data_IF_172845290127
#
_entry.id   IF_172845290127
#
_cell.length_a   1.000
_cell.length_b   1.000
_cell.length_c   1.000
_cell.angle_alpha   90.00
_cell.angle_beta   90.00
_cell.angle_gamma   90.00
#
_symmetry.space_group_name_H-M   'P 1'
#
loop_
_entity.id
_entity.type
_entity.pdbx_description
1 polymer ?
#
# COMPACT_ATOMS: atom_id res chain seq x y z
N UNK A 1 -35.84 40.08 -4.78
CA UNK A 1 -35.42 38.98 -4.16
C UNK A 1 -35.47 37.33 -4.72
N UNK A 2 -34.57 37.16 -5.78
CA UNK A 2 -34.83 35.73 -6.32
C UNK A 2 -33.89 34.93 -5.87
N UNK A 3 -34.23 33.67 -4.50
CA UNK A 3 -33.67 32.62 -3.91
C UNK A 3 -32.97 32.06 -5.09
N UNK A 4 -31.55 32.00 -5.68
CA UNK A 4 -30.38 30.95 -6.81
C UNK A 4 -30.86 29.51 -6.03
N UNK A 5 -31.78 29.12 -6.96
CA UNK A 5 -31.30 27.39 -7.37
C UNK A 5 -30.09 27.29 -7.62
N UNK A 6 -29.58 26.62 -6.47
CA UNK A 6 -28.37 25.09 -6.54
C UNK A 6 -28.24 24.52 -8.20
N UNK A 7 -27.30 24.09 -8.91
CA UNK A 7 -27.17 23.65 -9.95
C UNK A 7 -27.41 21.63 -9.55
N UNK A 8 -28.07 21.07 -10.36
CA UNK A 8 -28.34 19.66 -10.09
C UNK A 8 -27.07 18.65 -10.19
N UNK A 9 -26.00 19.30 -10.56
CA UNK A 9 -24.76 18.89 -10.35
C UNK A 9 -24.17 18.25 -9.41
N UNK A 10 -24.55 19.18 -7.86
CA UNK A 10 -23.90 19.26 -6.76
C UNK A 10 -24.81 17.82 -5.53
N UNK A 11 -25.62 17.42 -6.34
CA UNK A 11 -26.53 16.57 -5.74
C UNK A 11 -26.20 15.71 -6.47
N UNK A 12 -25.99 15.30 -7.90
CA UNK A 12 -25.45 13.41 -8.32
C UNK A 12 -23.79 13.15 -7.55
N UNK A 13 -23.22 14.22 -7.17
CA UNK A 13 -22.10 13.69 -6.65
C UNK A 13 -22.28 13.12 -5.52
N UNK A 14 -22.86 13.08 -4.89
CA UNK A 14 -23.37 12.68 -3.75
C UNK A 14 -23.73 11.06 -3.37
N UNK A 15 -23.84 10.99 -5.07
CA UNK A 15 -24.82 9.25 -5.03
C UNK A 15 -23.84 8.22 -5.81
N UNK A 16 -22.37 8.65 -6.21
CA UNK A 16 -21.39 7.65 -6.90
C UNK A 16 -20.63 7.25 -5.97
N UNK A 17 -20.13 7.82 -4.76
CA UNK A 17 -19.41 6.67 -3.89
C UNK A 17 -20.32 5.53 -3.83
N UNK A 18 -19.46 4.43 -4.09
CA UNK A 18 -20.12 2.91 -4.19
C UNK A 18 -19.18 3.09 -2.66
N UNK A 19 -19.76 3.17 -1.61
CA UNK A 19 -19.59 3.90 -0.19
C UNK A 19 -18.97 2.86 0.68
N UNK A 20 -17.74 2.74 1.11
CA UNK A 20 -17.12 1.77 2.18
C UNK A 20 -18.05 2.22 3.17
N UNK A 21 -18.79 1.10 3.45
CA UNK A 21 -19.77 0.73 4.58
C UNK A 21 -18.85 0.05 5.34
N UNK A 22 -18.89 0.30 7.04
CA UNK A 22 -18.17 0.11 8.21
C UNK A 22 -19.70 -0.24 8.88
N UNK A 23 -19.82 -1.52 9.21
CA UNK A 23 -20.86 -1.86 10.08
C UNK A 23 -20.15 -2.29 11.40
N UNK A 24 -20.66 -1.31 12.72
CA UNK A 24 -19.95 -2.14 14.38
C UNK A 24 -20.87 -2.70 15.04
N UNK A 25 -20.59 -4.06 15.41
CA UNK A 25 -21.08 -4.72 16.56
C UNK A 25 -20.26 -4.76 17.73
N UNK A 26 -20.94 -4.44 18.93
CA UNK A 26 -20.73 -4.41 20.34
C UNK A 26 -20.56 -5.21 20.56
N UNK A 27 -19.77 -5.90 21.74
CA UNK A 27 -20.26 -6.73 22.26
C UNK A 27 -20.12 -6.87 23.67
N UNK A 28 -20.47 -7.01 25.12
CA UNK A 28 -20.89 -7.17 26.32
C UNK A 28 -19.36 -7.30 27.08
N UNK A 29 -18.56 -8.33 26.37
CA UNK A 29 -17.38 -7.93 26.50
C UNK A 29 -16.14 -7.19 26.29
N UNK A 30 -16.50 -5.86 25.55
CA UNK A 30 -16.08 -4.70 25.30
C UNK A 30 -15.43 -4.90 23.76
N UNK A 31 -15.33 -6.19 23.19
CA UNK A 31 -14.79 -6.10 22.19
C UNK A 31 -16.06 -5.55 21.04
N UNK A 32 -15.47 -4.47 20.03
CA UNK A 32 -15.93 -3.99 19.19
C UNK A 32 -15.69 -4.46 17.59
N UNK A 33 -16.32 -5.26 16.93
CA UNK A 33 -16.24 -5.81 15.81
C UNK A 33 -16.57 -5.17 14.54
N UNK A 34 -15.66 -4.91 13.49
CA UNK A 34 -15.89 -3.23 12.30
C UNK A 34 -16.03 -4.74 11.28
N UNK A 35 -16.71 -4.26 10.63
CA UNK A 35 -17.50 -5.30 9.02
C UNK A 35 -17.55 -4.29 7.96
N UNK A 36 -16.33 -4.48 7.19
CA UNK A 36 -16.23 -3.90 6.41
C UNK A 36 -16.74 -4.41 4.78
N UNK A 37 -17.80 -3.26 3.89
CA UNK A 37 -17.95 -4.35 2.88
C UNK A 37 -17.74 -2.75 1.92
N UNK A 38 -17.75 -3.22 0.61
CA UNK A 38 -17.75 -2.62 -0.32
C UNK A 38 -16.03 -2.25 -0.79
N UNK A 39 -15.16 -1.43 -1.05
CA UNK A 39 -14.41 -0.84 -1.72
C UNK A 39 -13.21 0.34 -0.89
N UNK A 40 -12.05 -0.21 -0.63
CA UNK A 40 -11.16 0.56 0.10
C UNK A 40 -10.45 1.21 -1.29
N UNK A 41 -11.17 2.55 -1.32
CA UNK A 41 -10.44 3.44 -1.97
C UNK A 41 -10.04 4.08 -1.56
N UNK A 42 -9.67 5.85 -2.33
CA UNK A 42 -9.65 7.07 -1.49
C UNK A 42 -10.99 7.78 -0.75
N UNK A 43 -10.55 8.06 0.68
CA UNK A 43 -11.48 8.18 1.46
C UNK A 43 -12.27 7.47 2.27
N UNK A 44 -11.09 6.26 2.15
CA UNK A 44 -11.82 5.32 3.26
C UNK A 44 -11.37 5.43 4.67
N UNK A 45 -9.93 6.36 4.84
CA UNK A 45 -9.98 6.54 6.35
C UNK A 45 -10.69 7.75 6.81
N UNK A 46 -11.48 8.95 6.12
CA UNK A 46 -12.46 9.43 6.98
C UNK A 46 -13.75 9.20 7.12
N UNK A 47 -14.02 7.43 6.83
CA UNK A 47 -15.12 6.92 6.96
C UNK A 47 -14.60 6.30 8.27
N UNK A 48 -13.14 5.28 8.07
CA UNK A 48 -12.70 5.00 9.32
C UNK A 48 -12.95 5.94 10.79
N UNK A 49 -12.25 7.00 10.62
CA UNK A 49 -12.05 8.00 11.33
C UNK A 49 -13.38 8.36 12.30
N UNK A 50 -14.52 8.69 11.30
CA UNK A 50 -16.01 9.32 11.62
C UNK A 50 -16.70 7.51 12.63
N UNK A 51 -16.43 6.94 12.33
CA UNK A 51 -16.88 4.84 12.79
C UNK A 51 -16.17 5.16 13.98
N UNK A 52 -14.70 5.17 14.21
CA UNK A 52 -14.30 5.12 15.67
C UNK A 52 -14.36 6.48 16.28
N UNK A 53 -14.73 7.35 16.06
CA UNK A 53 -15.32 8.59 16.77
C UNK A 53 -16.58 8.46 17.18
N UNK A 54 -17.61 7.43 16.52
CA UNK A 54 -18.76 6.98 17.37
C UNK A 54 -18.68 5.41 18.21
N UNK A 55 -17.68 5.17 18.23
CA UNK A 55 -17.65 3.67 19.17
C UNK A 55 -18.00 3.99 20.30
N UNK A 56 -18.63 3.50 21.69
CA UNK A 56 -19.13 3.66 22.69
C UNK A 56 -18.00 3.18 23.90
N UNK A 57 -17.93 4.30 24.49
CA UNK A 57 -17.27 4.10 25.91
C UNK A 57 -16.87 2.56 26.42
N UNK A 58 -15.59 2.29 26.63
CA UNK A 58 -15.29 0.86 27.29
C UNK A 58 -15.19 -0.18 26.16
N UNK A 59 -14.83 -0.22 24.59
CA UNK A 59 -14.08 -0.72 24.13
C UNK A 59 -12.81 -1.04 24.36
N UNK A 60 -12.87 -2.38 24.40
CA UNK A 60 -10.83 -3.02 25.06
C UNK A 60 -10.61 -3.93 24.27
N UNK A 61 -11.17 -3.79 22.84
CA UNK A 61 -10.61 -4.46 21.58
C UNK A 61 -11.39 -4.18 20.28
N UNK A 62 -10.09 -4.31 19.16
CA UNK A 62 -11.31 -3.70 17.89
C UNK A 62 -10.50 -5.03 17.35
N UNK A 63 -11.85 -5.62 16.21
CA UNK A 63 -11.77 -6.76 15.58
C UNK A 63 -12.11 -6.04 13.80
N UNK A 64 -11.70 -5.99 13.00
CA UNK A 64 -11.58 -5.48 11.68
C UNK A 64 -12.44 -7.46 11.12
N UNK A 65 -13.12 -6.91 10.08
CA UNK A 65 -13.65 -8.41 8.98
C UNK A 65 -13.60 -7.73 8.09
N UNK A 66 -12.64 -8.50 7.14
CA UNK A 66 -12.68 -7.54 5.79
C UNK A 66 -12.79 -8.60 5.04
N UNK A 67 -13.58 -9.77 5.16
CA UNK A 67 -14.22 -10.76 3.96
C UNK A 67 -15.23 -10.53 3.02
N UNK A 68 -15.88 -9.22 3.60
CA UNK A 68 -16.89 -8.46 2.36
C UNK A 68 -15.79 -7.71 1.39
N UNK A 69 -14.80 -7.41 1.52
CA UNK A 69 -13.97 -6.31 0.50
C UNK A 69 -13.39 -7.20 -0.21
N UNK A 70 -13.73 -6.48 -1.82
CA UNK A 70 -13.58 -7.13 -3.19
C UNK A 70 -12.15 -6.40 -3.60
N UNK A 71 -12.24 -5.15 -3.35
CA UNK A 71 -10.91 -3.87 -3.57
C UNK A 71 -10.56 -3.38 -2.90
N UNK A 72 -9.02 -3.29 -3.21
CA UNK A 72 -8.17 -2.41 -2.17
C UNK A 72 -7.19 -1.86 -3.14
N UNK A 73 -6.82 -0.79 -2.37
CA UNK A 73 -5.85 0.02 -3.68
C UNK A 73 -4.60 0.21 -2.23
N UNK A 74 -3.89 1.41 -2.69
CA UNK A 74 -2.87 1.57 -1.61
C UNK A 74 -3.69 2.82 -0.40
N UNK A 75 -5.10 2.73 -0.65
CA UNK A 75 -5.37 3.71 0.33
C UNK A 75 -6.03 2.96 1.36
N UNK A 76 -6.10 1.41 1.13
CA UNK A 76 -6.46 0.89 2.03
C UNK A 76 -5.25 0.34 2.89
N UNK A 77 -3.62 0.38 2.94
CA UNK A 77 -2.88 0.48 3.23
C UNK A 77 -2.87 1.64 4.39
N UNK A 78 -3.04 2.88 3.86
CA UNK A 78 -3.32 3.87 4.91
C UNK A 78 -4.28 3.90 5.75
N UNK A 79 -5.50 2.97 5.64
CA UNK A 79 -6.56 2.67 6.44
C UNK A 79 -6.41 1.59 7.19
N UNK A 80 -5.34 0.83 7.06
CA UNK A 80 -4.91 -0.07 8.05
C UNK A 80 -4.08 0.61 8.87
N UNK A 81 -3.09 1.22 8.51
CA UNK A 81 -2.07 2.00 9.60
C UNK A 81 -2.48 3.22 10.05
N UNK A 82 -4.43 3.72 9.80
CA UNK A 82 -5.09 4.45 10.33
C UNK A 82 -5.56 3.97 11.62
N UNK A 83 -6.21 2.28 11.26
CA UNK A 83 -6.62 1.88 12.67
C UNK A 83 -5.32 1.43 13.56
N UNK A 84 -4.40 0.97 12.77
CA UNK A 84 -2.71 0.21 14.08
C UNK A 84 -2.82 1.82 14.85
N UNK A 85 -2.45 3.01 14.45
CA UNK A 85 -2.32 4.05 15.00
C UNK A 85 -3.62 4.62 16.22
N UNK A 86 -4.37 4.30 16.15
CA UNK A 86 -6.06 4.71 16.67
C UNK A 86 -5.44 3.75 17.81
N UNK A 87 -5.46 2.23 17.54
CA UNK A 87 -5.25 0.94 18.61
C UNK A 87 -4.16 1.52 19.25
N UNK A 88 -3.02 2.20 19.06
CA UNK A 88 -1.85 2.32 19.87
C UNK A 88 -2.24 4.17 20.34
N UNK A 89 -2.96 5.06 20.15
CA UNK A 89 -2.99 6.08 20.98
C UNK A 89 -4.14 6.25 21.99
N UNK A 90 -5.03 4.93 22.18
CA UNK A 90 -6.00 4.44 22.92
C UNK A 90 -5.95 3.72 23.48
N UNK A 91 -4.75 2.77 23.14
CA UNK A 91 -4.47 1.86 23.95
C UNK A 91 -5.14 0.57 23.67
N UNK A 92 -5.89 0.51 22.59
CA UNK A 92 -6.83 -0.77 22.40
C UNK A 92 -6.35 -1.71 21.25
N UNK A 93 -5.98 -2.83 21.58
CA UNK A 93 -5.51 -4.03 20.60
C UNK A 93 -6.52 -4.08 19.75
N UNK A 94 -5.81 -3.94 18.20
CA UNK A 94 -6.70 -4.32 17.15
C UNK A 94 -6.26 -5.10 16.06
N UNK A 95 -7.05 -6.17 15.67
CA UNK A 95 -6.80 -7.29 15.21
C UNK A 95 -7.70 -7.06 13.61
N UNK A 96 -7.09 -7.43 12.25
CA UNK A 96 -7.22 -7.14 10.96
C UNK A 96 -7.84 -9.00 10.48
N UNK A 97 -8.67 -9.16 10.27
CA UNK A 97 -9.12 -10.95 9.63
C UNK A 97 -10.25 -11.50 8.52
N UNK A 98 -10.26 -11.85 8.01
CA UNK A 98 -11.00 -12.69 7.00
C UNK A 98 -10.51 -11.94 5.14
N UNK A 99 -9.17 -11.70 5.27
CA UNK A 99 -8.39 -11.08 3.96
C UNK A 99 -8.36 -12.05 2.91
N UNK A 100 -9.03 -12.10 1.45
CA UNK A 100 -9.84 -12.80 0.12
C UNK A 100 -9.28 -12.03 -1.10
N UNK A 101 -9.33 -12.60 -1.87
CA UNK A 101 -9.20 -12.01 -3.25
C UNK A 101 -8.04 -10.82 -3.50
N UNK A 102 -8.67 -10.33 -3.60
CA UNK A 102 -7.39 -9.00 -4.27
C UNK A 102 -6.90 -8.00 -2.94
N UNK A 103 -7.56 -7.87 -1.82
CA UNK A 103 -6.86 -7.49 -0.73
C UNK A 103 -5.84 -8.74 -0.16
N UNK A 104 -6.05 -9.75 0.21
CA UNK A 104 -4.77 -10.89 0.27
C UNK A 104 -3.96 -10.84 -0.69
N UNK A 105 -3.88 -10.18 -2.21
CA UNK A 105 -2.57 -10.22 -3.29
C UNK A 105 -2.00 -8.98 -2.75
N UNK A 106 -2.77 -8.26 -2.15
CA UNK A 106 -1.83 -6.63 -1.64
C UNK A 106 -0.75 -6.50 -0.54
N UNK A 107 -1.27 -7.69 0.16
CA UNK A 107 -0.77 -7.74 1.65
C UNK A 107 0.55 -8.70 1.49
N UNK A 108 -0.08 -9.90 0.71
CA UNK A 108 1.19 -10.20 -0.03
C UNK A 108 2.22 -9.49 -0.94
N UNK A 109 1.84 -9.22 -1.33
CA UNK A 109 3.00 -7.47 -2.19
C UNK A 109 3.38 -6.87 -1.47
N UNK A 110 3.03 -6.58 -0.43
CA UNK A 110 3.01 -5.55 0.75
C UNK A 110 4.08 -5.84 1.58
N UNK A 111 4.71 -7.62 1.87
CA UNK A 111 5.50 -8.48 2.78
C UNK A 111 4.69 -8.37 4.14
N UNK A 112 3.31 -8.00 4.04
CA UNK A 112 2.38 -7.87 5.15
C UNK A 112 1.99 -9.26 5.60
N UNK A 113 2.33 -9.50 7.09
CA UNK A 113 0.87 -10.68 7.56
C UNK A 113 -0.63 -10.76 7.05
N UNK A 114 -0.64 -11.91 6.01
CA UNK A 114 -1.89 -11.81 5.06
C UNK A 114 -3.14 -12.76 6.47
N UNK A 115 -2.29 -13.08 7.49
CA UNK A 115 -3.63 -13.43 8.47
C UNK A 115 -3.61 -12.36 9.44
N UNK A 116 -2.88 -11.57 9.85
CA UNK A 116 -3.27 -10.52 10.26
C UNK A 116 -2.43 -9.05 10.04
N UNK A 117 -2.28 -8.23 9.41
CA UNK A 117 -1.31 -7.51 8.82
C UNK A 117 -1.18 -6.20 10.29
N UNK A 118 -1.74 -6.33 11.12
CA UNK A 118 -1.95 -5.46 12.35
C UNK A 118 -0.86 -5.91 13.63
N UNK A 119 -0.99 -7.26 13.33
CA UNK A 119 0.33 -8.17 14.15
C UNK A 119 1.31 -7.68 14.43
N UNK A 120 1.95 -7.26 15.89
CA UNK A 120 3.42 -6.94 15.85
C UNK A 120 4.59 -8.05 15.55
N UNK A 121 3.56 -9.56 15.31
CA UNK A 121 4.76 -10.70 15.65
C UNK A 121 5.54 -11.13 14.43
N UNK A 122 5.12 -10.55 13.45
CA UNK A 122 5.75 -10.63 12.10
C UNK A 122 7.35 -10.24 11.53
N UNK A 123 7.94 -10.11 12.38
CA UNK A 123 9.52 -9.13 12.09
C UNK A 123 10.49 -9.88 13.19
N UNK A 124 10.83 -11.27 13.41
CA UNK A 124 11.86 -11.74 13.51
C UNK A 124 12.98 -12.01 12.92
N UNK A 125 13.76 -11.35 12.61
CA UNK A 125 15.21 -11.85 12.13
C UNK A 125 15.74 -13.44 12.36
N UNK A 126 15.30 -14.44 11.37
CA UNK A 126 15.91 -15.77 11.14
C UNK A 126 17.09 -15.82 11.83
N UNK A 127 17.45 -15.61 12.93
CA UNK A 127 18.54 -16.37 14.08
C UNK A 127 18.37 -17.77 14.38
N UNK A 128 19.41 -19.04 13.37
CA UNK A 128 19.96 -20.19 14.58
C UNK A 128 19.94 -21.11 13.21
N UNK A 129 21.02 -21.94 13.99
CA UNK A 129 21.34 -22.42 14.97
C UNK A 129 23.18 -22.47 13.95
N UNK A 130 23.65 -22.15 15.31
CA UNK A 130 25.14 -22.29 15.87
C UNK A 130 25.62 -23.36 15.91
N UNK A 131 26.94 -23.80 15.55
CA UNK A 131 27.80 -24.88 15.26
C UNK A 131 29.02 -24.66 15.43
N UNK A 132 29.60 -24.40 16.59
CA UNK A 132 31.56 -24.59 16.86
C UNK A 132 31.47 -25.51 18.17
N UNK A 133 32.71 -26.09 17.87
CA UNK A 133 32.80 -27.12 19.08
C UNK A 133 33.77 -26.32 19.93
N UNK A 134 33.28 -27.29 20.87
CA UNK A 134 34.14 -26.47 22.47
C UNK A 134 35.57 -27.23 22.86
N UNK A 135 36.44 -26.54 23.14
CA UNK A 135 37.77 -27.31 24.38
C UNK A 135 38.23 -25.27 24.92
N UNK A 136 38.52 -26.07 26.06
CA UNK A 136 38.73 -24.73 26.84
C UNK A 136 40.37 -24.73 27.22
N UNK A 137 41.26 -25.01 28.01
CA UNK A 137 40.95 -24.56 29.62
C UNK A 137 40.93 -23.22 29.95
N UNK A 138 40.60 -22.54 31.41
CA UNK A 138 40.72 -21.40 32.53
C UNK A 138 42.17 -21.22 32.92
N UNK A 139 42.87 -19.97 32.78
CA UNK A 139 43.70 -19.66 33.71
C UNK A 139 44.79 -20.26 34.48
N UNK A 140 45.95 -19.81 34.93
CA UNK A 140 47.58 -20.01 35.80
C UNK A 140 48.27 -18.93 35.79
N UNK A 141 48.17 -17.96 36.03
CA UNK A 141 48.89 -16.78 36.50
C UNK A 141 50.28 -17.03 37.23
N UNK A 142 51.15 -15.80 37.74
CA UNK A 142 51.51 -14.57 36.92
C UNK A 142 53.50 -14.47 36.71
N UNK A 143 53.88 -13.66 35.65
CA UNK A 143 55.39 -13.19 35.72
C UNK A 143 56.04 -12.09 35.22
N UNK A 144 56.17 -11.15 35.72
CA UNK A 144 57.10 -10.16 35.64
C UNK A 144 57.22 -9.44 33.94
N UNK A 145 57.46 -8.28 34.06
CA UNK A 145 57.34 -7.19 32.46
C UNK A 145 58.68 -7.59 32.31
N UNK A 146 58.38 -7.21 30.98
CA UNK A 146 59.74 -6.61 29.90
C UNK A 146 58.79 -5.63 28.60
N UNK A 147 59.82 -4.26 28.60
CA UNK A 147 59.24 -3.11 27.75
C UNK A 147 59.71 -3.96 26.10
N UNK A 148 59.08 -3.86 25.52
CA UNK A 148 59.45 -3.48 24.10
C UNK A 148 58.82 -4.60 22.85
N UNK A 149 57.58 -4.26 22.55
CA UNK A 149 57.57 -4.23 21.01
C UNK A 149 55.88 -4.61 20.28
N UNK A 150 55.49 -3.51 19.92
CA UNK A 150 54.13 -3.42 18.86
C UNK A 150 53.15 -4.01 19.87
N UNK A 151 52.07 -2.94 20.00
CA UNK A 151 50.64 -3.35 19.44
C UNK A 151 50.12 -3.54 18.60
N UNK A 152 49.99 -4.77 18.06
CA UNK A 152 49.15 -4.46 16.90
C UNK A 152 47.87 -4.66 17.35
N UNK A 153 46.77 -3.67 17.39
CA UNK A 153 45.75 -3.79 17.43
C UNK A 153 45.07 -2.12 17.51
N UNK A 154 44.91 -1.06 16.51
CA UNK A 154 43.84 -0.83 16.27
C UNK A 154 42.62 -0.70 14.97
N UNK A 155 43.89 -2.11 13.78
CA UNK A 155 42.80 -2.32 12.50
C UNK A 155 42.19 -3.15 12.46
N UNK A 156 41.56 -3.92 13.16
CA UNK A 156 40.71 -5.22 13.23
C UNK A 156 39.11 -4.55 13.71
N UNK A 157 39.11 -3.58 14.67
CA UNK A 157 38.20 -2.64 15.03
C UNK A 157 37.73 -2.06 13.86
N UNK A 158 38.84 -0.85 13.26
CA UNK A 158 38.67 -0.07 12.02
C UNK A 158 38.12 -0.84 10.79
N UNK A 159 38.25 -1.92 10.58
CA UNK A 159 38.19 -2.98 9.65
C UNK A 159 36.87 -3.41 9.43
N UNK A 160 36.07 -3.99 10.80
CA UNK A 160 35.21 -4.19 10.78
C UNK A 160 34.16 -3.27 11.07
N UNK A 161 34.62 -1.71 11.86
CA UNK A 161 33.54 -0.49 11.40
C UNK A 161 33.38 -0.03 9.75
N UNK A 162 34.67 -0.41 9.00
CA UNK A 162 34.76 0.34 8.08
C UNK A 162 33.81 -0.47 6.90
N UNK A 163 33.65 -2.23 6.91
CA UNK A 163 32.70 -2.74 6.64
C UNK A 163 31.29 -3.09 6.86
N UNK A 164 31.21 -2.27 8.05
CA UNK A 164 29.49 -1.72 8.36
C UNK A 164 29.16 -0.93 7.71
N UNK A 165 30.10 0.62 7.61
CA UNK A 165 29.71 1.22 7.27
C UNK A 165 29.50 1.52 5.85
N UNK A 166 30.03 0.53 4.85
CA UNK A 166 30.37 0.15 3.39
C UNK A 166 29.17 -0.65 3.10
N UNK A 167 28.49 -1.45 4.29
CA UNK A 167 26.99 -2.20 4.06
C UNK A 167 26.22 -0.92 4.05
N UNK A 168 25.80 0.02 5.19
CA UNK A 168 24.88 0.56 5.48
C UNK A 168 24.69 2.10 4.15
N UNK A 169 26.34 1.84 3.54
CA UNK A 169 25.48 3.19 2.57
C UNK A 169 25.20 2.41 1.48
N UNK A 170 25.52 0.93 1.25
CA UNK A 170 24.96 0.16 -0.28
C UNK A 170 23.55 0.01 -0.08
N UNK A 171 22.95 -0.28 1.43
CA UNK A 171 21.58 -0.50 1.77
C UNK A 171 20.98 0.82 1.52
N UNK A 172 21.80 1.53 1.97
CA UNK A 172 21.02 2.93 2.19
C UNK A 172 20.63 3.05 0.16
N UNK A 173 21.55 3.05 -0.49
CA UNK A 173 21.16 3.67 -1.91
C UNK A 173 20.28 2.29 -2.76
N UNK A 174 20.49 1.23 -2.14
CA UNK A 174 19.12 0.25 -2.48
C UNK A 174 17.76 0.28 -2.08
N UNK A 175 17.50 1.23 -0.36
CA UNK A 175 16.76 2.10 -0.20
C UNK A 175 15.92 3.02 -1.06
N UNK A 176 16.82 3.83 -1.10
CA UNK A 176 16.54 5.17 -2.05
C UNK A 176 16.04 4.51 -3.52
N UNK A 177 16.67 3.25 -4.33
CA UNK A 177 16.50 2.72 -5.69
C UNK A 177 14.75 2.10 -5.66
N UNK A 178 14.68 1.54 -4.19
CA UNK A 178 13.77 0.78 -3.76
C UNK A 178 12.65 2.02 -3.90
N UNK A 179 12.74 3.16 -3.06
CA UNK A 179 11.79 3.73 -2.99
C UNK A 179 11.37 4.67 -4.51
N UNK A 180 12.51 4.87 -5.01
CA UNK A 180 12.33 5.30 -6.61
C UNK A 180 11.52 4.70 -7.63
N UNK A 181 11.77 3.09 -7.33
CA UNK A 181 10.74 2.47 -8.48
C UNK A 181 9.19 2.34 -7.58
N UNK A 182 8.83 2.12 -6.60
CA UNK A 182 7.50 2.49 -5.64
C UNK A 182 7.26 4.08 -6.10
N UNK A 183 7.98 4.95 -6.19
CA UNK A 183 7.42 6.16 -6.47
C UNK A 183 7.45 6.23 -8.02
N UNK A 184 7.16 5.18 -8.60
CA UNK A 184 7.10 5.34 -10.15
C UNK A 184 5.95 4.91 -10.85
N UNK A 185 4.71 3.71 -9.88
CA UNK A 185 4.05 3.42 -10.28
C UNK A 185 2.79 3.73 -9.98
N UNK A 186 2.61 4.98 -9.30
CA UNK A 186 1.76 5.36 -8.60
C UNK A 186 0.47 5.89 -10.21
N UNK A 187 1.05 6.88 -11.19
CA UNK A 187 0.91 7.33 -12.28
C UNK A 187 -0.27 6.16 -13.38
N UNK A 188 0.37 4.80 -13.66
CA UNK A 188 0.10 4.28 -14.37
C UNK A 188 -1.18 3.95 -13.88
N UNK A 189 -1.18 3.47 -12.31
CA UNK A 189 -2.93 2.60 -11.44
C UNK A 189 -3.57 3.98 -11.55
N UNK A 190 -3.37 5.79 -11.46
CA UNK A 190 -3.76 6.42 -11.50
C UNK A 190 -4.73 6.80 -12.85
N UNK A 191 -3.82 6.70 -14.23
CA UNK A 191 -4.60 6.79 -15.50
C UNK A 191 -5.52 5.36 -15.94
N UNK A 192 -4.82 4.46 -15.10
CA UNK A 192 -6.00 3.36 -15.09
C UNK A 192 -7.12 3.21 -14.61
N UNK A 193 -7.35 3.91 -13.25
CA UNK A 193 -8.93 4.37 -12.69
C UNK A 193 -9.62 5.41 -13.31
N UNK A 194 -8.72 6.16 -14.40
CA UNK A 194 -9.46 7.46 -14.82
C UNK A 194 -9.95 6.66 -16.37
N UNK A 195 -9.08 5.61 -16.47
CA UNK A 195 -9.71 4.93 -18.02
C UNK A 195 -11.16 4.47 -17.50
N UNK A 196 -11.03 3.65 -16.25
CA UNK A 196 -11.81 2.71 -15.83
C UNK A 196 -13.64 3.42 -15.58
N UNK A 197 -13.49 4.54 -14.97
CA UNK A 197 -14.13 5.56 -14.88
C UNK A 197 -14.82 6.04 -15.89
N UNK A 198 -13.81 6.85 -17.09
CA UNK A 198 -14.37 7.19 -18.15
C UNK A 198 -14.68 6.15 -19.49
N UNK A 199 -14.64 5.21 -19.25
CA UNK A 199 -15.29 4.14 -20.47
C UNK A 199 -15.79 3.03 -20.18
N UNK A 200 -16.48 2.75 -18.38
CA UNK A 200 -16.90 1.91 -17.85
C UNK A 200 -16.23 0.38 -18.32
N UNK A 201 -14.72 0.51 -18.32
CA UNK A 201 -13.90 -0.84 -18.27
C UNK A 201 -13.29 -1.81 -17.47
N UNK A 202 -13.08 -2.67 -17.38
CA UNK A 202 -12.18 -3.05 -15.98
C UNK A 202 -11.07 -2.72 -16.34
N UNK A 203 -10.52 -3.08 -15.19
CA UNK A 203 -8.59 -2.52 -14.70
C UNK A 203 -8.15 -3.55 -15.78
N UNK A 204 -8.32 -4.70 -16.40
CA UNK A 204 -7.58 -5.22 -17.37
C UNK A 204 -7.92 -4.84 -18.97
N UNK A 205 -9.17 -4.86 -18.99
CA UNK A 205 -8.87 -3.53 -20.26
C UNK A 205 -8.82 -2.30 -20.15
N UNK A 206 -8.93 -0.78 -18.91
CA UNK A 206 -8.03 -0.20 -19.05
C UNK A 206 -6.16 -0.72 -19.07
N UNK A 207 -5.46 -1.56 -18.37
CA UNK A 207 -4.55 -1.63 -18.80
C UNK A 207 -4.12 -1.87 -20.23
N UNK A 208 -5.06 -3.09 -21.15
CA UNK A 208 -4.57 -3.22 -22.09
C UNK A 208 -4.62 -1.74 -23.45
N UNK A 209 -5.99 -0.61 -22.71
CA UNK A 209 -6.23 0.63 -23.87
C UNK A 209 -4.63 1.34 -23.68
N UNK A 210 -4.26 1.21 -22.24
CA UNK A 210 -2.99 2.06 -22.50
C UNK A 210 -1.76 1.66 -23.18
N UNK A 211 -1.67 -0.03 -23.02
CA UNK A 211 -0.55 -0.64 -23.57
C UNK A 211 -0.72 -0.14 -25.21
N UNK A 212 -1.91 -0.40 -26.04
CA UNK A 212 -2.19 -0.33 -26.79
C UNK A 212 -2.19 0.93 -27.53
N UNK A 213 -2.77 1.82 -26.88
CA UNK A 213 -2.01 3.56 -26.73
C UNK A 213 -0.46 3.76 -27.07
N UNK A 214 0.21 3.08 -26.07
CA UNK A 214 1.46 3.59 -25.99
C UNK A 214 2.74 2.72 -27.07
N UNK A 215 2.01 1.53 -28.01
CA UNK A 215 2.24 1.07 -28.57
C UNK A 215 1.71 1.88 -30.07
N UNK A 216 0.91 2.18 -29.96
CA UNK A 216 0.45 2.88 -31.34
C UNK A 216 1.18 4.55 -31.27
N UNK A 217 1.27 5.00 -30.31
CA UNK A 217 1.79 6.28 -30.19
C UNK A 217 3.90 6.56 -29.97
N UNK A 218 3.78 5.44 -30.04
CA UNK A 218 5.65 5.36 -30.02
C UNK A 218 6.17 5.66 -28.90
N UNK A 219 5.28 5.80 -27.72
CA UNK A 219 5.75 6.66 -26.78
C UNK A 219 5.46 5.34 -25.08
N UNK A 220 6.29 5.80 -24.85
CA UNK A 220 6.94 4.91 -22.94
C UNK A 220 5.40 5.44 -22.51
N UNK A 221 4.97 4.10 -21.70
CA UNK A 221 3.42 3.73 -20.95
C UNK A 221 3.58 4.55 -19.93
N UNK A 222 4.56 4.92 -19.12
CA UNK A 222 4.55 6.10 -17.98
C UNK A 222 3.93 7.58 -18.25
N UNK A 223 4.23 7.66 -19.89
CA UNK A 223 4.66 9.57 -20.09
C UNK A 223 2.84 9.10 -20.85
N UNK A 224 2.88 8.53 -21.60
CA UNK A 224 1.29 8.05 -21.84
C UNK A 224 -0.04 8.39 -20.64
N UNK A 225 0.48 7.30 -19.72
CA UNK A 225 -0.46 7.22 -18.38
C UNK A 225 -0.24 8.84 -17.90
N UNK A 226 0.91 9.75 -16.97
CA UNK A 226 0.78 10.87 -17.04
C UNK A 226 -0.06 11.26 -17.58
N UNK A 227 0.13 11.44 -19.38
CA UNK A 227 -0.82 12.52 -19.90
C UNK A 227 -2.32 12.47 -19.60
N UNK A 228 -2.58 11.09 -19.62
CA UNK A 228 -4.51 10.43 -19.15
C UNK A 228 -4.49 11.52 -17.74
N UNK A 229 -3.96 11.29 -16.99
CA UNK A 229 -3.50 11.59 -15.33
C UNK A 229 -3.56 13.08 -15.42
N UNK A 230 -3.00 14.24 -16.04
CA UNK A 230 -2.87 15.08 -16.02
C UNK A 230 -4.35 16.13 -16.97
N UNK A 231 -4.65 15.27 -18.24
CA UNK A 231 -5.76 15.38 -18.74
C UNK A 231 -7.33 15.27 -18.26
N UNK A 232 -6.82 14.41 -17.03
CA UNK A 232 -8.18 14.17 -16.57
C UNK A 232 -8.59 15.34 -15.39
N UNK A 233 -7.41 15.75 -15.17
CA UNK A 233 -6.99 17.34 -14.05
C UNK A 233 -8.45 18.39 -14.13
N UNK A 234 -9.07 19.35 -13.55
CA UNK A 234 -9.50 20.09 -13.99
C UNK A 234 -8.55 21.21 -14.05
N UNK A 235 -8.30 22.00 -15.78
CA UNK A 235 -7.31 22.63 -16.00
C UNK A 235 -5.71 22.42 -16.34
N UNK A 236 -6.39 20.70 -16.52
CA UNK A 236 -4.87 20.39 -16.78
C UNK A 236 -4.43 20.33 -18.16
N UNK A 237 -3.18 20.15 -18.62
CA UNK A 237 -3.06 20.19 -19.76
C UNK A 237 -3.69 19.03 -20.52
N UNK A 238 -4.17 18.86 -21.32
CA UNK A 238 -4.29 17.94 -22.76
C UNK A 238 -3.51 16.89 -23.06
N UNK A 239 -3.63 15.84 -23.65
CA UNK A 239 -2.79 14.79 -23.99
C UNK A 239 -1.95 15.03 -25.59
N UNK A 240 -0.88 15.70 -25.43
CA UNK A 240 -0.63 15.61 -27.29
C UNK A 240 -1.76 14.81 -28.56
N UNK A 241 -1.46 15.42 -29.45
CA UNK A 241 -2.97 15.06 -30.29
C UNK A 241 -2.45 13.42 -30.72
N UNK A 242 -1.78 13.05 -31.18
CA UNK A 242 -1.12 11.51 -31.46
C UNK A 242 -1.33 10.05 -30.05
N UNK A 243 -1.23 10.70 -28.73
CA UNK A 243 -1.75 10.24 -27.47
C UNK A 243 -3.23 10.10 -27.78
N UNK A 244 -3.85 11.03 -27.79
CA UNK A 244 -5.30 11.06 -28.06
C UNK A 244 -6.00 10.46 -28.94
N UNK A 245 -5.57 9.85 -30.18
CA UNK A 245 -5.73 9.48 -31.11
C UNK A 245 -5.46 8.30 -31.01
N UNK A 246 -4.44 7.92 -30.60
CA UNK A 246 -4.12 6.44 -30.25
C UNK A 246 -4.99 5.83 -29.06
N UNK A 247 -5.83 6.72 -27.58
CA UNK A 247 -6.26 6.15 -26.88
C UNK A 247 -7.48 6.26 -27.23
N UNK A 248 -8.50 7.14 -27.99
CA UNK A 248 -9.50 7.08 -28.99
C UNK A 248 -9.68 5.28 -29.84
N UNK A 249 -8.79 4.80 -30.81
CA UNK A 249 -8.49 4.02 -31.34
C UNK A 249 -8.23 2.91 -30.30
N UNK A 250 -7.51 2.68 -29.73
CA UNK A 250 -7.30 1.91 -28.56
C UNK A 250 -8.62 1.18 -27.59
N UNK A 251 -9.21 2.45 -27.39
CA UNK A 251 -10.28 1.88 -26.72
C UNK A 251 -11.68 1.31 -27.24
N UNK A 252 -11.82 2.27 -28.52
CA UNK A 252 -12.71 1.60 -29.42
C UNK A 252 -12.42 -0.09 -29.97
N UNK A 253 -11.15 -0.21 -29.92
CA UNK A 253 -10.88 -2.20 -30.18
C UNK A 253 -11.35 -2.90 -29.25
N UNK A 254 -10.51 -2.33 -27.75
CA UNK A 254 -11.27 -2.89 -26.65
C UNK A 254 -12.80 -2.86 -26.34
N UNK A 255 -13.75 -1.57 -26.34
CA UNK A 255 -14.61 -2.33 -26.43
C UNK A 255 -15.91 -2.52 -27.76
N UNK A 256 -15.37 -3.26 -28.75
CA UNK A 256 -15.38 -4.00 -29.88
C UNK A 256 -15.52 -5.70 -29.62
N UNK A 257 -14.77 -5.80 -28.66
CA UNK A 257 -14.57 -7.28 -28.31
C UNK A 257 -15.46 -7.98 -27.09
N UNK A 258 -16.60 -7.52 -26.94
CA UNK A 258 -17.69 -7.77 -26.16
C UNK A 258 -18.90 -8.67 -26.71
N UNK A 259 -18.75 -9.89 -26.51
CA UNK A 259 -19.72 -10.64 -26.68
C UNK A 259 -20.07 -11.00 -25.10
N UNK A 260 -21.26 -10.21 -24.62
CA UNK A 260 -22.41 -11.57 -23.36
C UNK A 260 -21.81 -11.66 -21.91
N UNK A 261 -22.37 -11.03 -20.85
CA UNK A 261 -22.25 -11.34 -19.62
C UNK A 261 -22.83 -13.15 -19.53
N UNK A 262 -22.20 -13.55 -18.60
CA UNK A 262 -22.64 -15.11 -18.23
C UNK A 262 -23.72 -14.89 -17.36
N UNK A 263 -25.16 -15.08 -17.63
CA UNK A 263 -26.30 -15.53 -16.92
C UNK A 263 -26.13 -16.14 -15.59
N UNK A 264 -26.97 -15.68 -14.55
CA UNK A 264 -27.14 -15.73 -13.07
C UNK A 264 -26.72 -17.17 -12.73
#
# INVERSE_FOLDING_TARGET
MILGALPPVARRLHTLADALVVDVTTHPDGRAVLTVRGELVHGCTDTLAKTLAQLPPGVRRIDLRMAEVRFMDTAGLEFLAALHEHGRRHLVPVTATGWTGQPLRILELAGLDTTDPLNPATGEPADGPVDGPPDGPVDGSPGGPDPGLTDPAPAAFSAVAAERAERLTQLQQEVEQLRRAIASRPVIDQARGILMAAHVCTAQQAWDILRVASQRSNTKLRTVAAAVTEGARPGGTPPPEEIRTALRTAVALTTSGTTAPPAP
#
